data_IF_981636231286
#
_entry.id   IF_981636231286
#
_cell.length_a   1.000
_cell.length_b   1.000
_cell.length_c   1.000
_cell.angle_alpha   90.00
_cell.angle_beta   90.00
_cell.angle_gamma   90.00
#
_symmetry.space_group_name_H-M   'P 1'
#
loop_
_entity.id
_entity.type
_entity.pdbx_description
1 polymer ?
#
# COMPACT_ATOMS: atom_id res chain seq x y z
N UNK A 1 -4.82 -10.22 -2.63
CA UNK A 1 -4.36 -8.59 -3.50
C UNK A 1 -5.67 -8.12 -3.12
N UNK A 2 -4.92 -6.49 -3.20
CA UNK A 2 -6.16 -5.47 -2.95
C UNK A 2 -6.65 -5.04 -3.62
N UNK A 3 -7.94 -4.09 -3.71
CA UNK A 3 -8.61 -3.33 -5.09
C UNK A 3 -7.42 -3.07 -5.81
N UNK A 4 -7.68 -3.08 -7.15
CA UNK A 4 -6.77 -2.13 -8.13
C UNK A 4 -5.45 -2.98 -8.09
N UNK A 5 -5.20 -3.96 -7.83
CA UNK A 5 -3.74 -4.64 -8.05
C UNK A 5 -3.15 -5.28 -9.01
N UNK A 6 -2.42 -5.69 -9.60
CA UNK A 6 -1.85 -6.47 -10.46
C UNK A 6 -0.53 -7.01 -10.54
N UNK A 7 -0.79 -8.41 -10.20
CA UNK A 7 0.42 -9.65 -9.93
C UNK A 7 0.31 -10.19 -11.54
N UNK A 8 1.89 -10.30 -11.82
CA UNK A 8 2.29 -11.23 -13.47
C UNK A 8 3.23 -11.85 -12.37
N UNK A 9 2.85 -13.06 -12.57
CA UNK A 9 3.95 -14.45 -13.11
C UNK A 9 3.56 -15.30 -13.89
N UNK A 10 4.86 -16.34 -13.94
CA UNK A 10 4.84 -16.77 -14.92
C UNK A 10 4.13 -18.37 -14.94
N UNK A 11 3.33 -19.01 -15.67
CA UNK A 11 2.75 -19.93 -15.40
C UNK A 11 3.63 -21.32 -15.11
N UNK A 12 4.91 -21.70 -15.07
CA UNK A 12 5.68 -21.87 -14.14
C UNK A 12 7.33 -21.50 -13.64
N UNK A 13 7.41 -21.98 -12.80
CA UNK A 13 8.57 -20.48 -11.73
C UNK A 13 10.08 -21.45 -12.10
N UNK A 14 11.06 -20.54 -12.39
CA UNK A 14 12.58 -21.28 -12.82
C UNK A 14 13.18 -22.38 -11.75
N UNK A 15 14.00 -23.02 -12.23
CA UNK A 15 14.72 -23.51 -11.29
C UNK A 15 15.57 -23.22 -10.22
N UNK A 16 15.64 -21.73 -10.31
CA UNK A 16 16.80 -20.60 -8.93
C UNK A 16 15.94 -19.84 -8.61
N UNK A 17 14.56 -19.35 -9.27
CA UNK A 17 13.78 -18.55 -7.84
C UNK A 17 12.43 -18.58 -8.42
N UNK A 18 11.24 -18.05 -7.53
CA UNK A 18 9.66 -18.26 -7.57
C UNK A 18 9.45 -16.84 -8.06
N UNK A 19 9.70 -15.51 -9.15
CA UNK A 19 9.72 -14.51 -8.99
C UNK A 19 8.03 -14.24 -10.09
N UNK A 20 7.72 -13.11 -9.02
CA UNK A 20 6.48 -11.97 -9.64
C UNK A 20 6.71 -11.01 -9.53
N UNK A 21 5.75 -9.92 -10.41
CA UNK A 21 5.76 -8.33 -10.27
C UNK A 21 4.29 -8.13 -9.62
N UNK A 22 4.43 -6.87 -9.26
CA UNK A 22 3.62 -6.00 -8.25
C UNK A 22 3.45 -5.13 -8.56
N UNK A 23 2.28 -4.66 -9.02
CA UNK A 23 1.85 -3.21 -9.07
C UNK A 23 -0.09 -3.14 -8.72
N UNK A 24 0.46 -2.30 -7.10
CA UNK A 24 -0.91 -2.32 -6.40
C UNK A 24 -0.25 -2.85 -4.83
N UNK A 25 -1.07 -3.48 -3.74
CA UNK A 25 -1.12 -4.13 -2.76
C UNK A 25 -1.82 -5.57 -2.93
N UNK A 26 -0.54 -6.41 -2.03
CA UNK A 26 -1.00 -7.62 -1.71
C UNK A 26 0.07 -8.15 -0.35
N UNK A 27 -1.05 -9.36 -0.03
CA UNK A 27 -0.30 -9.78 1.55
C UNK A 27 -0.08 -11.42 0.74
N UNK A 28 1.98 -11.58 0.48
CA UNK A 28 1.99 -12.81 0.34
C UNK A 28 2.21 -13.73 1.62
N UNK A 29 2.26 -14.99 1.40
CA UNK A 29 1.91 -15.84 2.45
C UNK A 29 3.00 -17.09 1.62
N UNK A 30 4.14 -16.78 1.94
CA UNK A 30 4.99 -17.83 1.36
C UNK A 30 6.17 -18.90 2.19
N UNK A 31 5.34 -20.46 1.42
CA UNK A 31 5.90 -21.37 1.95
C UNK A 31 7.71 -21.51 2.07
N UNK A 32 7.88 -22.42 3.09
CA UNK A 32 9.46 -21.87 3.46
C UNK A 32 9.75 -22.78 2.23
N UNK A 33 11.80 -22.73 1.84
CA UNK A 33 12.07 -23.30 0.69
C UNK A 33 13.51 -22.45 0.65
N UNK A 34 14.59 -22.98 1.05
CA UNK A 34 16.16 -22.33 1.07
C UNK A 34 16.39 -22.60 -0.08
N UNK A 35 16.53 -23.64 -0.47
CA UNK A 35 16.66 -23.57 -2.58
C UNK A 35 16.36 -22.76 -3.22
N UNK A 36 14.78 -22.53 -2.92
CA UNK A 36 14.12 -21.45 -3.89
C UNK A 36 13.49 -20.58 -3.52
N UNK A 37 14.34 -19.10 -3.67
CA UNK A 37 13.75 -17.95 -2.87
C UNK A 37 12.47 -17.65 -3.61
N UNK A 38 11.87 -17.06 -3.15
CA UNK A 38 10.32 -15.77 -3.68
C UNK A 38 11.04 -14.80 -3.57
N UNK A 39 10.48 -13.92 -5.19
CA UNK A 39 10.99 -13.04 -5.27
C UNK A 39 9.67 -11.97 -5.62
N UNK A 40 9.55 -10.92 -4.97
CA UNK A 40 8.48 -9.65 -5.54
C UNK A 40 9.27 -8.78 -5.77
N UNK A 41 8.69 -8.30 -6.86
CA UNK A 41 9.21 -7.06 -7.97
C UNK A 41 8.42 -6.10 -7.27
N UNK A 42 8.71 -4.63 -7.27
CA UNK A 42 8.08 -3.49 -7.65
C UNK A 42 8.43 -2.31 -8.46
N UNK A 43 8.10 -1.63 -9.01
CA UNK A 43 8.99 -0.75 -9.61
C UNK A 43 10.40 0.16 -8.96
N UNK A 44 9.87 0.08 -7.59
CA UNK A 44 10.83 0.87 -6.66
C UNK A 44 11.87 -0.44 -5.68
N UNK A 45 11.32 -1.60 -5.76
CA UNK A 45 11.82 -2.70 -4.67
C UNK A 45 11.63 -4.02 -5.49
N UNK A 46 13.02 -4.80 -5.04
CA UNK A 46 12.72 -5.95 -5.35
C UNK A 46 13.08 -6.75 -3.67
N UNK A 47 12.10 -7.60 -3.22
CA UNK A 47 12.30 -8.69 -1.96
C UNK A 47 12.49 -9.90 -2.29
N UNK A 48 13.22 -10.37 -1.48
CA UNK A 48 13.54 -11.80 -1.85
C UNK A 48 13.12 -12.51 -0.08
N UNK A 49 12.57 -13.61 -0.30
CA UNK A 49 12.15 -14.07 0.81
C UNK A 49 12.21 -16.00 0.93
N UNK A 50 13.00 -16.82 1.76
CA UNK A 50 12.83 -17.90 1.41
C UNK A 50 11.52 -18.60 2.35
N UNK A 51 10.67 -17.93 3.27
CA UNK A 51 9.26 -18.33 3.81
C UNK A 51 8.52 -17.30 4.87
N UNK A 52 7.67 -16.36 4.24
CA UNK A 52 8.02 -15.19 5.08
C UNK A 52 6.31 -15.22 4.82
N UNK A 53 5.54 -14.26 5.72
CA UNK A 53 4.21 -13.49 5.56
C UNK A 53 4.71 -11.44 5.90
N UNK A 54 3.85 -11.72 4.48
CA UNK A 54 4.18 -10.17 4.40
C UNK A 54 3.37 -9.04 3.60
N UNK A 55 3.47 -8.00 4.09
CA UNK A 55 2.61 -7.21 3.10
C UNK A 55 3.64 -5.94 2.16
N UNK A 56 3.22 -5.73 0.93
CA UNK A 56 3.27 -5.11 0.19
C UNK A 56 2.84 -3.92 -0.78
N UNK A 57 3.03 -2.68 -0.74
CA UNK A 57 2.17 -2.09 -1.11
C UNK A 57 3.20 -0.92 -1.91
N UNK A 58 2.63 -1.10 -3.04
CA UNK A 58 3.11 -0.17 -4.70
C UNK A 58 2.40 -0.10 -5.56
N UNK A 59 1.75 0.82 -4.97
CA UNK A 59 0.25 1.57 -5.60
C UNK A 59 1.42 2.50 -6.70
N UNK A 60 0.90 2.68 -8.43
CA UNK A 60 1.78 3.52 -8.92
C UNK A 60 2.01 5.14 -8.53
N UNK A 61 0.34 5.84 -7.83
CA UNK A 61 -0.38 6.68 -7.68
C UNK A 61 0.27 7.43 -6.43
N UNK A 62 1.10 6.20 -5.09
CA UNK A 62 1.72 6.27 -4.13
C UNK A 62 2.88 7.45 -4.04
N UNK A 63 2.82 8.21 -3.16
CA UNK A 63 4.21 8.60 -3.05
C UNK A 63 5.17 7.79 -2.81
N UNK A 64 4.77 6.69 -1.85
CA UNK A 64 5.89 5.76 -1.02
C UNK A 64 5.53 4.29 -1.86
N UNK A 65 6.46 3.43 -1.68
CA UNK A 65 6.31 1.62 -1.89
C UNK A 65 6.66 1.43 -0.65
N UNK A 66 6.24 0.27 -0.06
CA UNK A 66 6.18 0.15 1.06
C UNK A 66 6.08 -1.76 1.26
N UNK A 67 7.47 -2.33 2.29
CA UNK A 67 7.14 -3.28 2.66
C UNK A 67 6.98 -3.74 4.16
N UNK A 68 5.94 -4.57 5.18
CA UNK A 68 5.65 -5.11 6.37
C UNK A 68 6.01 -6.17 6.40
N UNK A 69 6.52 -6.57 7.27
CA UNK A 69 7.21 -7.78 7.49
C UNK A 69 6.12 -8.16 8.97
N UNK A 70 5.32 -9.33 8.42
CA UNK A 70 4.67 -10.23 9.47
C UNK A 70 5.40 -11.14 10.42
N UNK A 71 5.79 -12.25 9.35
CA UNK A 71 6.56 -13.54 10.24
C UNK A 71 7.51 -13.75 9.14
N UNK A 72 8.91 -13.96 9.55
CA UNK A 72 10.05 -14.50 9.02
C UNK A 72 11.34 -13.24 8.57
N UNK A 73 11.78 -13.69 7.48
CA UNK A 73 13.06 -12.31 6.95
C UNK A 73 12.26 -11.94 5.68
N UNK A 74 12.79 -10.65 5.95
CA UNK A 74 12.80 -9.94 4.09
C UNK A 74 14.05 -9.36 4.26
N UNK A 75 14.75 -9.80 2.78
CA UNK A 75 15.71 -9.17 2.10
C UNK A 75 15.08 -8.11 1.16
N UNK A 76 15.24 -6.54 1.09
CA UNK A 76 15.09 -5.82 0.53
C UNK A 76 15.79 -5.07 -0.02
N UNK A 77 15.79 -5.36 -1.40
CA UNK A 77 16.64 -3.96 -2.10
C UNK A 77 16.38 -3.09 -3.27
N UNK A 78 16.39 -2.15 -2.74
CA UNK A 78 16.48 -0.81 -3.56
C UNK A 78 16.66 -0.73 -4.95
N UNK A 79 15.60 -0.28 -5.53
CA UNK A 79 16.23 0.11 -7.17
C UNK A 79 16.85 0.74 -7.62
N UNK A 80 17.02 1.99 -7.20
CA UNK A 80 17.52 3.42 -7.31
C UNK A 80 19.01 3.16 -6.86
N UNK A 81 19.73 2.61 -5.67
CA UNK A 81 20.95 2.11 -5.87
C UNK A 81 21.48 0.66 -5.28
N UNK A 82 20.78 -0.07 -5.02
CA UNK A 82 21.01 -1.16 -5.06
C UNK A 82 21.49 -1.96 -3.72
N UNK A 83 21.22 -0.70 -2.76
CA UNK A 83 21.38 -1.05 -1.00
C UNK A 83 20.21 -1.96 -0.37
N UNK A 84 20.98 -3.18 -0.16
CA UNK A 84 19.81 -3.88 0.38
C UNK A 84 19.59 -4.00 1.96
N UNK A 85 18.51 -4.37 2.86
CA UNK A 85 17.77 -3.68 4.17
C UNK A 85 17.61 -4.98 4.37
N UNK A 86 17.66 -6.01 5.72
CA UNK A 86 17.27 -6.51 6.02
C UNK A 86 16.16 -6.20 7.23
N UNK A 87 15.33 -6.79 7.04
CA UNK A 87 14.28 -6.64 7.91
C UNK A 87 13.64 -7.76 8.92
N UNK A 88 13.20 -7.53 10.24
CA UNK A 88 12.74 -8.00 10.66
C UNK A 88 11.62 -8.35 11.43
N UNK A 89 10.47 -9.42 11.98
CA UNK A 89 8.96 -9.18 12.19
C UNK A 89 8.48 -7.67 13.02
N UNK A 90 7.31 -7.19 12.43
CA UNK A 90 6.87 -6.16 13.20
C UNK A 90 7.67 -4.41 12.76
N UNK A 91 8.30 -4.66 11.66
CA UNK A 91 9.11 -3.83 10.67
C UNK A 91 8.26 -3.16 9.54
N UNK A 92 8.08 -1.94 9.60
CA UNK A 92 8.10 -1.79 7.69
C UNK A 92 9.20 -0.74 7.50
N UNK A 93 9.27 -1.39 5.93
CA UNK A 93 10.22 -0.24 4.97
C UNK A 93 9.22 0.56 4.43
N UNK A 94 9.59 1.48 4.08
CA UNK A 94 8.76 2.51 3.21
C UNK A 94 10.20 3.38 2.26
N UNK A 95 10.33 3.47 1.68
CA UNK A 95 10.66 4.09 0.06
C UNK A 95 9.58 5.43 -0.42
N UNK A 96 10.53 6.55 -0.20
CA UNK A 96 10.34 7.80 -0.26
C UNK A 96 10.60 7.63 -2.23
N UNK A 97 9.29 7.92 -3.09
CA UNK A 97 9.84 7.87 -4.79
C UNK A 97 10.26 9.44 -4.88
N UNK A 98 9.92 10.23 -4.38
CA UNK A 98 10.30 11.74 -4.66
C UNK A 98 11.48 12.09 -4.16
N UNK A 99 12.22 11.30 -2.94
CA UNK A 99 13.31 12.18 -2.15
C UNK A 99 14.52 10.39 -2.80
N UNK A 100 14.03 9.69 -2.87
CA UNK A 100 14.73 8.52 -3.19
C UNK A 100 14.88 7.88 -1.67
N UNK A 101 14.77 8.34 -0.76
CA UNK A 101 15.21 7.94 1.06
C UNK A 101 14.19 6.51 1.13
N UNK A 102 14.44 6.03 1.54
CA UNK A 102 14.04 4.93 3.01
C UNK A 102 14.28 4.96 4.22
N UNK A 103 13.26 4.43 5.11
CA UNK A 103 12.89 4.16 6.24
C UNK A 103 12.69 3.20 6.79
N UNK A 104 12.75 2.60 7.87
CA UNK A 104 12.56 1.63 8.39
C UNK A 104 11.81 2.26 9.52
N UNK A 105 10.41 1.47 10.23
CA UNK A 105 9.06 1.81 11.38
C UNK A 105 9.01 0.36 11.94
N UNK A 106 8.90 0.63 13.50
CA UNK A 106 8.25 -0.41 14.11
C UNK A 106 6.87 -0.24 13.92
N UNK A 107 5.89 -1.50 13.41
CA UNK A 107 4.50 -1.02 13.14
C UNK A 107 3.85 -2.44 13.62
N UNK A 108 2.48 -2.12 13.48
CA UNK A 108 1.04 -3.52 14.12
C UNK A 108 0.98 -3.53 13.10
N UNK A 109 1.85 -4.94 12.66
CA UNK A 109 1.70 -5.69 10.74
C UNK A 109 0.05 -5.93 10.83
N UNK A 110 -0.95 -6.06 11.55
CA UNK A 110 -2.50 -6.19 11.66
C UNK A 110 -2.99 -5.18 10.84
N UNK A 111 -2.49 -3.92 11.27
CA UNK A 111 -2.86 -2.67 10.28
C UNK A 111 -2.71 -2.46 8.81
N UNK A 112 -1.23 -2.98 8.83
CA UNK A 112 -0.84 -2.77 7.20
C UNK A 112 -1.95 -3.88 6.61
N UNK A 113 -2.36 -5.17 7.26
CA UNK A 113 -3.40 -6.24 6.34
C UNK A 113 -4.55 -5.97 6.97
N UNK A 114 -5.12 -4.65 7.50
CA UNK A 114 -6.70 -4.88 8.16
C UNK A 114 -7.35 -4.76 6.52
N UNK A 115 -7.20 -4.57 5.49
CA UNK A 115 -8.05 -4.70 4.18
C UNK A 115 -8.71 -5.73 3.64
N UNK A 116 -7.19 -6.93 4.27
CA UNK A 116 -8.63 -8.48 4.16
C UNK A 116 -8.98 -8.51 4.75
N UNK A 117 -9.88 -7.75 5.66
CA UNK A 117 -11.11 -7.98 6.56
C UNK A 117 -11.78 -6.74 6.24
N UNK A 118 -11.38 -5.92 4.94
CA UNK A 118 -12.35 -4.73 4.60
C UNK A 118 -11.52 -3.56 5.40
N UNK A 119 -11.21 -3.46 6.45
CA UNK A 119 -11.47 -2.05 7.10
C UNK A 119 -9.91 -1.54 6.19
N UNK A 120 -10.08 0.32 6.58
CA UNK A 120 -9.02 1.19 5.54
C UNK A 120 -8.12 1.82 6.60
N UNK A 121 -7.18 1.46 7.00
CA UNK A 121 -6.26 2.17 8.05
C UNK A 121 -5.39 3.11 7.32
N UNK A 122 -5.25 4.34 7.69
CA UNK A 122 -4.52 5.26 7.39
C UNK A 122 -3.74 6.27 8.52
N UNK A 123 -2.35 5.89 8.44
CA UNK A 123 -1.59 6.48 9.61
C UNK A 123 -0.60 8.24 8.58
N UNK A 124 -0.92 9.19 8.98
CA UNK A 124 -0.21 10.61 8.92
C UNK A 124 -0.12 10.18 7.62
N UNK A 125 -1.10 9.90 6.65
CA UNK A 125 -1.40 9.50 5.02
C UNK A 125 -1.90 11.18 4.71
N UNK A 126 -1.46 11.73 3.33
CA UNK A 126 -2.10 12.64 2.19
C UNK A 126 -3.29 12.18 2.02
N UNK A 127 -4.46 13.57 2.21
CA UNK A 127 -5.88 13.65 1.71
C UNK A 127 -5.82 12.62 0.35
N UNK A 128 -4.85 12.91 -0.58
CA UNK A 128 -4.96 12.57 -2.21
C UNK A 128 -4.60 10.91 -2.12
N UNK A 129 -3.99 9.83 -1.76
CA UNK A 129 -3.96 9.30 -1.17
C UNK A 129 -5.24 8.27 -0.30
N UNK A 130 -5.65 9.04 0.35
CA UNK A 130 -6.69 8.60 1.40
C UNK A 130 -7.97 8.28 0.59
N UNK A 131 -8.14 9.36 -0.73
CA UNK A 131 -9.31 9.34 -1.78
C UNK A 131 -9.23 8.30 -2.62
N UNK A 132 -7.84 8.13 -3.11
CA UNK A 132 -7.12 6.93 -3.90
C UNK A 132 -7.81 5.75 -3.55
N UNK A 133 -7.40 5.24 -1.98
CA UNK A 133 -7.40 4.03 -1.68
C UNK A 133 -9.23 4.38 -1.72
N UNK A 134 -10.25 5.24 -1.61
CA UNK A 134 -11.46 5.05 -1.30
C UNK A 134 -12.07 4.96 -2.90
N UNK A 135 -11.32 5.37 -3.82
CA UNK A 135 -11.56 5.71 -5.30
C UNK A 135 -11.98 3.88 -5.54
N UNK A 136 -10.35 3.19 -5.67
CA UNK A 136 -10.31 1.68 -5.50
C UNK A 136 -11.27 0.87 -4.94
N UNK A 137 -11.44 1.02 -3.62
CA UNK A 137 -12.45 0.02 -2.78
C UNK A 137 -13.64 -0.17 -3.62
N UNK A 138 -14.47 1.23 -3.84
CA UNK A 138 -15.54 1.45 -4.18
C UNK A 138 -15.40 1.44 -6.20
N UNK A 139 -14.69 1.68 -6.69
CA UNK A 139 -14.47 1.55 -8.41
C UNK A 139 -15.54 2.48 -8.79
N UNK A 140 -15.21 3.91 -8.27
CA UNK A 140 -15.59 5.70 -8.22
C UNK A 140 -15.02 6.22 -8.76
N UNK A 141 -14.66 7.22 -9.23
CA UNK A 141 -13.57 8.42 -10.04
C UNK A 141 -13.64 9.09 -8.49
N UNK A 142 -12.76 9.76 -8.10
CA UNK A 142 -12.82 10.88 -7.37
C UNK A 142 -11.97 12.11 -7.45
N UNK A 143 -12.17 13.12 -7.68
CA UNK A 143 -11.62 14.28 -7.96
C UNK A 143 -11.47 15.21 -6.97
N UNK A 144 -10.12 15.41 -6.05
CA UNK A 144 -9.55 16.95 -5.65
C UNK A 144 -9.51 18.04 -5.78
N UNK A 145 -10.31 18.86 -6.29
CA UNK A 145 -10.51 20.24 -7.03
C UNK A 145 -9.55 21.21 -6.68
N UNK A 146 -9.29 21.50 -5.43
CA UNK A 146 -8.86 22.37 -4.70
C UNK A 146 -7.11 22.17 -4.05
N UNK A 147 -6.36 22.57 -4.64
CA UNK A 147 -4.69 22.44 -3.83
C UNK A 147 -4.96 23.23 -2.83
N UNK A 148 -6.06 23.77 -2.28
CA UNK A 148 -5.96 24.01 -0.27
C UNK A 148 -5.61 22.61 0.48
N UNK A 149 -5.88 21.55 -0.10
CA UNK A 149 -5.64 20.26 0.51
C UNK A 149 -4.58 19.35 0.70
N UNK A 150 -3.54 19.77 -0.47
CA UNK A 150 -2.59 18.97 -1.33
C UNK A 150 -1.85 18.60 -0.08
N UNK A 151 -1.46 19.33 0.75
CA UNK A 151 -0.67 19.24 2.17
C UNK A 151 -1.32 18.54 3.31
N UNK A 152 -2.49 18.35 3.61
CA UNK A 152 -3.04 17.70 4.06
C UNK A 152 -2.90 16.09 4.59
N UNK A 153 -2.51 16.29 5.61
CA UNK A 153 -2.29 14.76 6.39
C UNK A 153 -3.36 14.44 7.19
N UNK A 154 -3.96 13.14 7.12
CA UNK A 154 -4.34 12.07 7.88
C UNK A 154 -4.24 11.23 8.39
N UNK A 155 -5.00 10.87 10.07
CA UNK A 155 -4.71 9.23 10.37
C UNK A 155 -6.39 9.28 10.79
N UNK A 156 -6.93 8.43 9.93
CA UNK A 156 -8.07 7.36 9.60
C UNK A 156 -8.28 6.23 10.09
N UNK A 157 -9.16 5.71 10.15
CA UNK A 157 -9.63 4.17 10.59
C UNK A 157 -11.10 3.61 9.96
N UNK A 158 -10.94 3.42 9.23
CA UNK A 158 -12.53 2.70 8.61
C UNK A 158 -12.26 1.14 8.36
N UNK A 159 -13.40 0.90 9.37
CA UNK A 159 -14.08 -0.45 9.46
C UNK A 159 -14.94 -1.15 8.27
N UNK A 160 -15.08 -2.34 7.82
CA UNK A 160 -15.42 -2.85 6.89
C UNK A 160 -17.42 -2.67 7.64
N UNK A 161 -17.97 -2.65 6.09
CA UNK A 161 -19.22 -2.04 6.23
C UNK A 161 -19.72 -0.34 6.26
N UNK A 162 -18.80 0.26 6.38
CA UNK A 162 -18.93 1.74 6.08
C UNK A 162 -19.40 2.34 4.79
N UNK A 163 -19.66 3.01 4.34
CA UNK A 163 -20.54 3.76 3.14
C UNK A 163 -19.14 4.17 2.25
N UNK A 164 -19.13 4.84 1.40
CA UNK A 164 -18.34 5.59 0.59
C UNK A 164 -18.73 7.69 1.30
N UNK A 165 -20.11 7.31 0.76
CA UNK A 165 -20.83 8.60 1.72
C UNK A 165 -20.12 9.01 3.21
N UNK A 166 -20.15 7.81 3.96
CA UNK A 166 -19.58 7.63 5.50
C UNK A 166 -18.79 8.42 5.95
N UNK A 167 -17.52 7.45 4.90
CA UNK A 167 -16.05 7.76 4.73
C UNK A 167 -15.67 9.17 4.01
N UNK A 168 -16.27 9.69 3.25
CA UNK A 168 -16.36 11.21 3.06
C UNK A 168 -16.79 12.22 4.10
N UNK A 169 -17.64 11.43 4.23
CA UNK A 169 -18.84 12.88 5.19
C UNK A 169 -17.77 12.36 7.26
N UNK A 170 -17.02 11.56 6.68
CA UNK A 170 -15.94 11.88 8.60
C UNK A 170 -15.09 12.89 7.99
N UNK A 171 -14.64 12.60 6.73
CA UNK A 171 -13.30 13.03 6.45
C UNK A 171 -13.48 14.78 6.34
N UNK A 172 -15.16 15.07 5.54
CA UNK A 172 -15.33 16.56 5.34
C UNK A 172 -15.76 16.87 6.33
N UNK A 173 -16.04 16.38 7.70
CA UNK A 173 -16.04 16.78 9.08
C UNK A 173 -14.96 17.46 10.02
N UNK A 174 -13.60 16.38 9.73
CA UNK A 174 -12.71 16.43 10.34
C UNK A 174 -12.01 18.40 9.63
N UNK A 175 -12.16 18.08 8.56
CA UNK A 175 -10.98 19.11 7.69
C UNK A 175 -11.97 20.05 6.81
N UNK A 176 -11.82 21.16 8.00
CA UNK A 176 -11.95 22.52 7.79
C UNK A 176 -12.61 23.25 6.37
N UNK A 177 -13.60 23.37 6.16
CA UNK A 177 -14.35 23.68 4.86
C UNK A 177 -14.59 22.59 3.94
N UNK A 178 -14.02 21.67 3.91
CA UNK A 178 -13.73 20.72 3.45
C UNK A 178 -15.50 20.23 2.34
N UNK A 179 -15.84 20.52 1.73
CA UNK A 179 -17.08 19.26 1.20
C UNK A 179 -16.70 18.54 0.30
N UNK A 180 -17.95 17.49 -0.17
CA UNK A 180 -17.47 17.06 -1.67
C UNK A 180 -18.95 17.00 -1.91
N UNK A 181 -19.10 16.46 -3.58
CA UNK A 181 -20.90 16.35 -3.96
C UNK A 181 -20.45 14.95 -5.21
N UNK A 182 -21.70 14.20 -4.93
CA UNK A 182 -21.24 13.28 -6.31
C UNK A 182 -22.25 13.52 -7.70
N UNK A 183 -21.67 13.83 -8.57
CA UNK A 183 -22.27 14.22 -10.09
C UNK A 183 -21.75 13.10 -10.73
N UNK A 184 -23.02 12.70 -11.47
CA UNK A 184 -22.85 11.63 -12.80
C UNK A 184 -22.24 10.47 -12.18
N UNK A 185 -22.02 9.37 -11.05
CA UNK A 185 -21.46 8.60 -10.55
C UNK A 185 -19.52 9.12 -10.07
N UNK A 186 -18.94 10.31 -10.28
CA UNK A 186 -17.67 10.90 -9.71
C UNK A 186 -17.89 12.00 -8.57
N UNK A 187 -17.03 11.86 -7.28
CA UNK A 187 -16.74 12.08 -6.24
C UNK A 187 -16.19 13.57 -6.73
N UNK A 188 -16.45 14.61 -6.49
CA UNK A 188 -15.88 16.11 -6.57
C UNK A 188 -15.54 16.54 -4.88
N UNK A 189 -14.51 16.77 -4.51
CA UNK A 189 -13.86 17.28 -2.96
C UNK A 189 -13.23 18.57 -3.63
N UNK A 190 -13.92 19.83 -2.63
CA UNK A 190 -13.38 21.08 -2.80
C UNK A 190 -13.97 21.82 -1.65
#
# INVERSE_FOLDING_TARGET
>A
LNAGSVLIYPEAFSAKERSVYLSGEAVFEVTHNDELPFMVNTSDLTIRVHGTTFNVNAYPESRNTSATLCEGSISATLKNNGESILMIPEERLSYDRETGKSTISRVNPSEDTAWKRGDMCFRSENIHAIVKAIERKYGINTYVTSGKYDDMILTAKFVQGETMEQMLGAICKLVPGMKYSIVNGCVYIR
#
